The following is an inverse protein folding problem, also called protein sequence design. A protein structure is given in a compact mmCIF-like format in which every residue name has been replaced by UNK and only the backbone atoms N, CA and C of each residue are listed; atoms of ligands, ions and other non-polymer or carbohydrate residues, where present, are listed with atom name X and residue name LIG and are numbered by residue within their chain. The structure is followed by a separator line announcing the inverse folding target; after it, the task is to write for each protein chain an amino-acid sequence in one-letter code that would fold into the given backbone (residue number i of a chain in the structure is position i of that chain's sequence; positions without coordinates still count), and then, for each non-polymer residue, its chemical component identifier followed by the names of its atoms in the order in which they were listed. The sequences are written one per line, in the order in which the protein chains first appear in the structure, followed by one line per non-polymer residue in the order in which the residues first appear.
data_IF_169170270017
#
_entry.id   IF_169170270017
#
_cell.length_a   1.000
_cell.length_b   1.000
_cell.length_c   1.000
_cell.angle_alpha   90.00
_cell.angle_beta   90.00
_cell.angle_gamma   90.00
#
_symmetry.space_group_name_H-M   'P 1'
#
loop_
_entity.id
_entity.type
_entity.pdbx_description
1 polymer ?
#
# COMPACT_ATOMS: atom_id res chain seq x y z
N UNK A 1 10.65 62.82 -38.47
CA UNK A 1 10.94 62.22 -36.96
C UNK A 1 11.31 61.11 -37.36
N UNK A 2 12.40 60.35 -36.73
CA UNK A 2 12.62 58.91 -37.22
C UNK A 2 12.13 57.95 -35.93
N UNK A 3 11.22 57.40 -36.46
CA UNK A 3 10.57 55.99 -35.29
C UNK A 3 11.52 55.31 -34.73
N UNK A 4 12.23 55.13 -34.15
CA UNK A 4 13.01 53.85 -33.75
C UNK A 4 12.39 52.88 -33.10
N UNK A 5 12.24 52.32 -33.85
CA UNK A 5 11.65 50.59 -33.58
C UNK A 5 12.36 50.02 -32.55
N UNK A 6 12.47 50.18 -31.06
CA UNK A 6 12.76 49.15 -30.17
C UNK A 6 12.03 48.16 -30.03
N UNK A 7 12.66 46.84 -31.02
CA UNK A 7 12.48 45.90 -31.25
C UNK A 7 12.97 45.47 -29.30
N UNK A 8 12.53 44.98 -28.52
CA UNK A 8 12.42 44.74 -27.64
C UNK A 8 12.46 43.65 -27.72
N UNK A 9 13.97 42.28 -28.13
CA UNK A 9 14.05 41.19 -28.09
C UNK A 9 13.31 40.72 -26.58
N UNK A 10 12.47 39.95 -27.02
CA UNK A 10 11.48 39.10 -25.81
C UNK A 10 12.63 38.23 -25.80
N UNK A 11 13.34 38.45 -24.53
CA UNK A 11 14.21 37.24 -23.90
C UNK A 11 13.81 35.62 -24.52
N UNK A 12 14.05 35.06 -24.80
CA UNK A 12 13.73 33.63 -25.65
C UNK A 12 14.22 32.63 -23.97
N UNK A 13 12.66 32.30 -23.50
CA UNK A 13 12.81 31.56 -22.57
C UNK A 13 13.61 30.22 -22.34
N UNK A 14 14.66 30.39 -21.54
CA UNK A 14 15.74 29.48 -21.47
C UNK A 14 14.46 28.03 -21.36
N UNK A 15 15.18 26.93 -21.28
CA UNK A 15 14.78 25.82 -21.82
C UNK A 15 15.48 24.79 -20.50
N UNK A 16 14.31 23.29 -19.99
CA UNK A 16 14.80 23.07 -18.98
C UNK A 16 16.52 22.29 -19.32
N UNK A 17 16.10 21.44 -20.26
CA UNK A 17 17.66 20.47 -21.05
C UNK A 17 18.48 21.67 -20.92
N UNK A 18 19.12 22.75 -21.24
CA UNK A 18 19.74 23.49 -20.78
C UNK A 18 20.48 23.99 -19.65
N UNK A 19 19.67 23.46 -18.39
CA UNK A 19 19.87 24.10 -17.10
C UNK A 19 21.35 22.99 -16.84
N UNK A 20 22.60 23.47 -16.95
CA UNK A 20 23.67 23.15 -16.32
C UNK A 20 24.13 23.12 -14.25
N UNK A 21 23.57 24.14 -13.97
CA UNK A 21 23.81 25.04 -12.57
C UNK A 21 24.80 25.87 -12.76
N UNK A 22 25.37 26.38 -14.00
CA UNK A 22 26.21 27.18 -13.93
C UNK A 22 25.44 28.66 -14.18
N UNK A 23 24.61 28.69 -14.78
CA UNK A 23 23.92 30.04 -14.59
C UNK A 23 22.65 30.77 -13.90
N UNK A 24 22.90 31.70 -13.38
CA UNK A 24 22.02 32.06 -11.68
C UNK A 24 20.38 32.84 -12.26
N UNK A 25 20.60 33.96 -13.68
CA UNK A 25 19.80 33.95 -14.60
C UNK A 25 18.79 33.77 -15.47
N UNK A 26 17.57 32.55 -14.64
CA UNK A 26 16.96 31.77 -16.29
C UNK A 26 15.64 32.08 -15.33
N UNK A 27 14.97 32.35 -16.74
CA UNK A 27 13.57 32.39 -17.27
C UNK A 27 12.68 31.35 -17.71
N UNK A 28 12.15 30.55 -17.09
CA UNK A 28 11.46 29.23 -17.77
C UNK A 28 9.88 29.95 -18.18
N UNK A 29 9.49 29.20 -19.40
CA UNK A 29 7.64 29.03 -19.13
C UNK A 29 7.75 27.59 -19.02
N UNK A 30 6.66 27.12 -18.43
CA UNK A 30 6.75 25.81 -18.24
C UNK A 30 4.77 25.01 -17.99
N UNK A 31 4.90 24.19 -17.70
CA UNK A 31 3.54 24.11 -17.02
C UNK A 31 4.12 22.95 -16.24
N UNK A 32 2.96 23.37 -14.95
CA UNK A 32 2.72 22.40 -13.64
C UNK A 32 2.16 20.74 -14.09
N UNK A 33 2.76 19.88 -14.03
CA UNK A 33 2.25 18.05 -14.24
C UNK A 33 2.12 17.49 -13.12
N UNK A 34 2.91 18.06 -12.14
CA UNK A 34 2.74 17.16 -10.58
C UNK A 34 2.75 18.04 -9.75
N UNK A 35 1.77 18.51 -8.61
CA UNK A 35 2.35 19.26 -7.38
C UNK A 35 1.72 18.74 -6.10
N UNK A 36 2.91 18.12 -5.11
CA UNK A 36 2.19 17.69 -3.78
C UNK A 36 2.53 18.34 -2.89
N UNK A 37 2.70 18.48 -1.19
CA UNK A 37 2.97 19.22 -0.49
C UNK A 37 3.94 17.81 0.41
N UNK A 38 4.91 18.86 1.09
CA UNK A 38 5.64 17.93 2.02
C UNK A 38 5.48 19.07 2.97
N UNK A 39 5.87 17.95 4.53
CA UNK A 39 6.13 19.03 5.56
C UNK A 39 4.45 18.82 6.78
N UNK A 40 4.65 19.26 7.31
CA UNK A 40 3.33 19.38 8.14
C UNK A 40 2.65 21.05 8.19
N UNK A 41 1.55 20.36 7.53
CA UNK A 41 0.15 21.77 7.14
C UNK A 41 0.25 22.97 8.38
N UNK A 42 0.20 23.95 7.71
CA UNK A 42 0.16 25.30 8.59
C UNK A 42 1.43 25.30 9.26
N UNK A 43 2.72 24.57 9.67
CA UNK A 43 3.90 24.61 10.23
C UNK A 43 4.99 24.81 9.11
N UNK A 44 5.90 23.52 8.39
CA UNK A 44 6.79 23.69 7.77
C UNK A 44 6.23 22.81 5.99
N UNK A 45 5.27 22.93 5.64
CA UNK A 45 4.43 22.98 4.60
C UNK A 45 5.31 23.50 3.32
N UNK A 46 5.53 22.54 2.84
CA UNK A 46 6.56 23.21 1.32
C UNK A 46 6.15 22.36 -0.09
N UNK A 47 5.27 23.14 -0.74
CA UNK A 47 5.01 22.49 -2.17
C UNK A 47 6.43 21.92 -2.48
N UNK A 48 6.45 20.95 -3.23
CA UNK A 48 7.07 20.07 -4.67
C UNK A 48 6.22 20.23 -5.70
N UNK A 49 6.86 20.33 -6.86
CA UNK A 49 5.88 19.68 -8.25
C UNK A 49 7.08 19.86 -9.15
N UNK A 50 6.61 18.81 -10.31
CA UNK A 50 7.29 18.32 -11.38
C UNK A 50 6.72 19.52 -12.72
N UNK A 51 7.54 19.96 -13.52
CA UNK A 51 7.10 21.37 -14.42
C UNK A 51 7.99 20.70 -15.24
N UNK A 52 7.61 20.80 -17.02
CA UNK A 52 7.56 20.35 -17.62
C UNK A 52 7.61 21.52 -18.60
N UNK A 53 8.62 22.16 -19.58
CA UNK A 53 8.86 22.53 -21.29
C UNK A 53 8.75 21.85 -21.96
N UNK A 54 9.50 22.50 -23.66
CA UNK A 54 8.96 21.73 -24.74
C UNK A 54 9.87 20.38 -24.80
N UNK A 55 10.57 20.21 -24.00
CA UNK A 55 11.28 18.39 -24.02
C UNK A 55 11.23 17.60 -22.65
N UNK A 56 11.55 18.72 -21.61
CA UNK A 56 11.88 18.13 -20.76
C UNK A 56 11.20 18.30 -19.48
N UNK A 57 11.43 17.39 -18.35
CA UNK A 57 10.98 17.79 -16.52
C UNK A 57 11.48 17.69 -15.97
N UNK A 58 11.71 18.83 -14.63
CA UNK A 58 12.14 18.91 -13.93
C UNK A 58 11.37 19.66 -12.44
N UNK A 59 11.88 19.17 -10.93
CA UNK A 59 11.27 19.38 -9.71
C UNK A 59 11.17 20.83 -9.56
N UNK A 60 10.65 21.88 -8.75
CA UNK A 60 9.98 22.98 -8.06
C UNK A 60 9.43 23.11 -6.85
N UNK A 61 9.53 24.21 -6.49
CA UNK A 61 8.25 24.55 -4.96
C UNK A 61 7.89 25.58 -4.47
N UNK A 62 6.61 26.10 -4.41
CA UNK A 62 5.66 27.40 -3.59
C UNK A 62 3.90 26.78 -3.46
N UNK A 63 3.71 27.62 -2.52
CA UNK A 63 2.31 27.94 -1.77
C UNK A 63 1.86 28.01 -3.27
N UNK A 64 0.31 27.81 -3.45
CA UNK A 64 -0.69 28.78 -4.36
C UNK A 64 -0.42 28.35 -6.39
N UNK A 65 0.17 27.20 -6.54
CA UNK A 65 0.07 27.09 -7.83
C UNK A 65 -1.14 25.53 -8.32
N UNK A 66 -0.92 25.71 -8.98
CA UNK A 66 -2.11 24.26 -9.55
C UNK A 66 -1.84 23.84 -10.38
N UNK A 67 -1.89 22.54 -10.39
CA UNK A 67 -1.51 21.75 -11.89
C UNK A 67 -2.28 21.65 -13.29
N UNK A 68 -1.64 21.30 -14.11
CA UNK A 68 -2.20 21.43 -15.82
C UNK A 68 -1.91 22.98 -16.23
N UNK A 69 -1.76 24.05 -14.88
CA UNK A 69 -1.91 25.60 -15.69
C UNK A 69 0.16 25.49 -16.44
N UNK A 70 -0.05 26.67 -16.90
CA UNK A 70 0.92 27.41 -17.61
C UNK A 70 1.49 28.51 -16.65
N UNK A 71 2.88 28.54 -16.35
CA UNK A 71 3.64 29.70 -15.85
C UNK A 71 4.76 30.21 -16.56
N UNK A 72 5.25 31.21 -15.89
CA UNK A 72 6.36 31.93 -16.56
C UNK A 72 7.08 32.15 -15.36
N UNK A 73 8.75 31.65 -15.06
CA UNK A 73 9.25 31.78 -13.91
C UNK A 73 10.50 31.91 -13.76
N UNK A 74 11.14 33.02 -13.00
CA UNK A 74 12.18 33.49 -13.08
C UNK A 74 12.82 33.75 -11.70
N UNK A 75 13.97 33.63 -11.47
CA UNK A 75 14.96 34.07 -10.24
C UNK A 75 14.72 33.21 -9.33
N UNK A 76 14.64 31.72 -9.82
CA UNK A 76 14.80 30.81 -8.91
C UNK A 76 16.08 30.16 -8.57
N UNK A 77 16.81 29.44 -7.96
CA UNK A 77 17.65 28.51 -7.67
C UNK A 77 18.12 27.12 -8.18
N UNK A 78 18.81 26.87 -8.69
CA UNK A 78 19.34 25.99 -9.24
C UNK A 78 19.90 24.95 -8.43
N UNK A 79 19.66 23.95 -7.76
CA UNK A 79 20.55 22.78 -7.62
C UNK A 79 20.05 21.22 -7.37
N UNK A 80 21.19 20.74 -7.24
CA UNK A 80 21.26 19.40 -7.71
C UNK A 80 20.25 18.26 -7.35
N UNK A 81 19.78 17.65 -7.95
CA UNK A 81 18.63 17.01 -7.84
C UNK A 81 19.49 15.21 -7.50
N UNK A 82 19.98 15.16 -6.23
CA UNK A 82 20.33 14.68 -5.19
C UNK A 82 19.56 13.58 -4.31
N UNK A 83 18.04 13.70 -4.12
CA UNK A 83 17.66 13.32 -3.39
C UNK A 83 17.38 11.71 -3.77
N UNK A 84 16.98 10.57 -2.56
CA UNK A 84 17.19 9.57 -2.30
C UNK A 84 16.05 8.71 -3.34
N UNK A 85 15.22 9.54 -3.43
CA UNK A 85 13.96 8.87 -4.54
C UNK A 85 13.79 9.83 -5.03
N UNK A 86 14.27 9.70 -6.57
CA UNK A 86 13.59 11.04 -7.72
C UNK A 86 12.47 11.29 -8.57
N UNK A 87 11.77 12.05 -8.77
CA UNK A 87 10.89 11.78 -9.69
C UNK A 87 10.97 12.14 -10.98
N UNK A 88 12.15 12.90 -11.51
CA UNK A 88 12.50 13.11 -12.77
C UNK A 88 14.34 13.08 -12.68
N UNK A 89 14.93 12.43 -14.19
CA UNK A 89 15.89 11.84 -14.03
C UNK A 89 17.04 13.49 -14.37
N UNK A 90 16.42 14.51 -14.67
CA UNK A 90 17.28 15.47 -14.72
C UNK A 90 18.41 15.85 -13.44
N UNK A 91 19.46 16.11 -13.82
CA UNK A 91 20.70 16.49 -12.76
C UNK A 91 20.25 17.06 -11.49
N UNK A 92 19.33 18.16 -11.86
CA UNK A 92 18.71 19.25 -11.11
C UNK A 92 17.93 19.36 -10.80
N UNK A 93 17.65 20.14 -9.48
CA UNK A 93 16.33 20.72 -9.44
C UNK A 93 15.76 22.58 -9.05
N UNK A 94 14.56 23.14 -8.99
CA UNK A 94 14.44 24.12 -8.59
C UNK A 94 14.06 24.36 -7.84
N UNK A 95 14.36 25.45 -7.06
CA UNK A 95 14.60 25.69 -5.37
C UNK A 95 13.86 27.16 -5.84
N UNK A 96 12.39 27.22 -5.25
CA UNK A 96 12.34 28.83 -4.89
C UNK A 96 13.26 29.66 -3.89
N UNK A 97 13.36 30.74 -4.07
CA UNK A 97 14.18 32.00 -2.60
C UNK A 97 12.71 33.08 -2.88
N UNK A 98 13.16 33.94 -1.83
CA UNK A 98 12.08 35.08 -1.60
C UNK A 98 11.91 36.08 -2.38
N UNK A 99 13.01 36.15 -3.45
CA UNK A 99 12.69 36.35 -5.06
C UNK A 99 12.47 35.92 -5.87
N UNK A 100 12.13 34.74 -6.15
CA UNK A 100 11.58 34.01 -7.06
C UNK A 100 10.22 34.52 -7.58
N UNK A 101 10.26 35.18 -8.68
CA UNK A 101 8.78 35.34 -9.30
C UNK A 101 8.30 34.10 -10.18
N UNK A 102 6.44 34.00 -10.35
CA UNK A 102 6.36 33.46 -10.79
C UNK A 102 4.81 33.68 -11.24
N UNK A 103 4.50 33.89 -12.09
CA UNK A 103 3.54 34.26 -13.13
C UNK A 103 2.48 33.54 -13.96
N UNK A 104 1.50 33.19 -13.53
CA UNK A 104 0.67 32.55 -14.26
C UNK A 104 0.35 33.04 -15.92
N UNK A 105 0.23 32.01 -17.03
CA UNK A 105 0.23 32.90 -18.11
C UNK A 105 -0.22 31.63 -19.25
N UNK A 106 -1.09 31.62 -20.17
CA UNK A 106 -1.74 30.63 -21.11
C UNK A 106 -0.70 30.03 -22.48
N UNK A 107 -0.13 29.45 -22.00
CA UNK A 107 0.97 28.78 -22.80
C UNK A 107 0.53 27.22 -24.07
N UNK A 108 -0.87 27.55 -24.71
CA UNK A 108 -1.11 25.91 -25.16
C UNK A 108 -0.46 25.46 -26.04
N UNK A 109 1.41 25.88 -25.98
CA UNK A 109 2.42 25.43 -27.02
C UNK A 109 2.89 24.10 -26.09
N UNK A 110 2.86 24.35 -24.79
CA UNK A 110 3.56 23.51 -23.90
C UNK A 110 2.62 21.99 -23.50
N UNK A 111 3.65 21.09 -23.42
CA UNK A 111 3.06 19.81 -23.44
C UNK A 111 1.94 19.45 -21.99
N UNK A 112 1.17 18.10 -22.21
CA UNK A 112 0.95 18.04 -21.30
C UNK A 112 1.62 16.79 -20.31
N UNK A 113 1.40 16.38 -19.31
CA UNK A 113 1.84 15.33 -18.37
C UNK A 113 2.18 14.24 -19.09
N UNK A 114 3.63 13.26 -19.72
CA UNK A 114 3.80 12.59 -20.15
C UNK A 114 4.41 11.49 -18.52
N UNK A 115 3.17 10.61 -19.23
CA UNK A 115 3.80 9.39 -17.97
C UNK A 115 5.08 8.05 -18.24
N UNK A 116 5.61 8.01 -17.36
CA UNK A 116 6.66 7.24 -17.97
C UNK A 116 6.50 5.80 -17.00
N UNK A 117 6.06 4.79 -18.03
CA UNK A 117 5.43 3.30 -17.81
C UNK A 117 6.88 2.51 -17.19
N UNK A 118 7.17 1.41 -16.80
CA UNK A 118 8.11 0.63 -16.75
C UNK A 118 7.10 -0.63 -16.83
N UNK A 119 7.89 -1.28 -17.58
CA UNK A 119 7.24 -3.04 -17.67
C UNK A 119 7.43 -3.55 -16.98
N UNK A 120 6.48 -4.40 -16.52
CA UNK A 120 6.31 -4.95 -15.66
C UNK A 120 7.84 -6.58 -15.58
N UNK A 121 7.65 -7.03 -16.97
CA UNK A 121 8.85 -7.86 -17.01
C UNK A 121 9.99 -7.15 -16.53
N UNK A 122 10.46 -5.89 -17.08
CA UNK A 122 11.43 -4.78 -16.16
C UNK A 122 11.73 -4.56 -15.10
N UNK A 123 10.60 -4.34 -14.11
CA UNK A 123 10.38 -4.59 -12.58
C UNK A 123 11.00 -5.59 -12.05
N UNK A 124 10.48 -6.73 -12.61
CA UNK A 124 10.83 -8.42 -12.30
C UNK A 124 12.18 -8.92 -12.22
N UNK A 125 12.54 -8.19 -13.18
CA UNK A 125 14.22 -8.56 -13.78
C UNK A 125 14.65 -7.64 -13.14
N UNK A 126 15.09 -6.69 -12.35
CA UNK A 126 15.83 -5.61 -11.93
C UNK A 126 16.52 -4.59 -13.14
N UNK A 127 15.35 -4.50 -14.16
CA UNK A 127 15.81 -3.69 -15.52
C UNK A 127 15.42 -1.89 -15.16
N UNK A 128 15.83 -1.39 -13.92
CA UNK A 128 15.53 -0.28 -13.99
C UNK A 128 16.36 0.35 -13.43
N UNK A 129 16.16 2.16 -13.09
CA UNK A 129 16.89 3.13 -12.83
C UNK A 129 16.56 2.66 -11.11
N UNK A 130 17.34 2.27 -10.41
CA UNK A 130 16.81 2.29 -9.21
C UNK A 130 17.04 3.80 -8.02
N UNK A 131 16.21 4.00 -7.61
CA UNK A 131 15.77 5.24 -6.85
C UNK A 131 14.72 6.28 -7.43
N UNK A 132 14.53 6.00 -8.88
CA UNK A 132 13.27 6.69 -10.15
C UNK A 132 11.76 6.15 -10.05
N UNK A 133 11.22 6.83 -9.76
CA UNK A 133 9.71 6.69 -9.16
C UNK A 133 9.21 6.16 -10.72
N UNK A 134 8.13 5.60 -10.97
CA UNK A 134 7.98 5.25 -12.25
C UNK A 134 6.14 5.34 -12.04
N UNK A 135 5.65 5.59 -13.47
CA UNK A 135 3.81 5.16 -13.52
C UNK A 135 4.08 3.78 -13.69
N UNK A 136 2.95 3.09 -13.47
CA UNK A 136 2.25 1.58 -13.58
C UNK A 136 0.62 1.68 -13.44
N UNK A 137 0.57 0.77 -14.45
CA UNK A 137 -0.42 -0.20 -14.38
C UNK A 137 -0.96 -1.00 -13.79
N UNK A 138 -1.89 -1.33 -13.19
CA UNK A 138 -1.94 -2.97 -12.40
C UNK A 138 -3.32 -3.93 -12.68
N UNK A 139 -3.58 -4.69 -13.37
CA UNK A 139 -4.64 -5.74 -12.92
C UNK A 139 -4.76 -6.08 -11.87
N UNK A 140 -5.92 -6.01 -11.39
CA UNK A 140 -6.58 -7.38 -10.54
C UNK A 140 -6.13 -8.64 -10.91
N UNK A 141 -5.31 -9.50 -10.07
CA UNK A 141 -5.12 -10.93 -10.47
C UNK A 141 -3.73 -10.92 -11.20
N UNK A 142 -2.89 -10.69 -11.58
CA UNK A 142 -1.17 -10.87 -12.32
C UNK A 142 -0.45 -9.92 -11.84
N UNK A 143 0.80 -10.57 -12.09
CA UNK A 143 2.73 -10.28 -12.05
C UNK A 143 3.03 -9.53 -11.03
N UNK A 144 2.97 -8.31 -11.01
CA UNK A 144 3.31 -7.86 -9.40
C UNK A 144 2.60 -7.44 -8.83
N UNK A 145 3.14 -7.45 -7.51
CA UNK A 145 2.33 -6.69 -6.26
C UNK A 145 2.37 -5.66 -6.30
N UNK A 146 1.43 -5.30 -5.78
CA UNK A 146 1.31 -3.61 -5.60
C UNK A 146 0.78 -3.35 -4.04
N UNK A 147 1.19 -2.66 -3.27
CA UNK A 147 0.97 -2.41 -1.58
C UNK A 147 0.33 -0.91 -2.04
N UNK A 148 -0.88 -0.52 -1.42
CA UNK A 148 -1.69 0.81 -1.50
C UNK A 148 -1.34 1.01 0.20
N UNK A 149 -1.40 2.40 0.39
CA UNK A 149 -0.90 2.65 1.87
C UNK A 149 -2.05 3.31 1.99
N UNK A 150 -2.61 3.98 3.53
CA UNK A 150 -3.01 4.84 3.70
C UNK A 150 -4.59 5.02 2.95
N UNK A 151 -5.46 6.76 2.52
CA UNK A 151 -6.56 7.08 1.77
C UNK A 151 -6.37 5.79 0.91
N UNK A 152 -5.37 5.87 0.09
CA UNK A 152 -5.27 4.89 -1.44
C UNK A 152 -5.84 3.53 -1.21
N UNK A 153 -5.78 2.96 0.07
CA UNK A 153 -6.52 1.94 0.27
C UNK A 153 -7.50 1.44 0.16
N UNK A 154 -8.35 2.58 0.94
CA UNK A 154 -9.82 3.17 0.81
C UNK A 154 -10.15 3.01 -0.04
N UNK A 155 -9.65 4.07 -0.84
CA UNK A 155 -10.10 4.45 -2.25
C UNK A 155 -10.30 3.29 -3.03
N UNK A 156 -9.69 2.30 -3.06
CA UNK A 156 -9.35 1.21 -3.65
C UNK A 156 -10.54 -0.04 -3.58
N UNK A 157 -11.01 0.30 -1.67
CA UNK A 157 -11.89 -1.15 -1.18
C UNK A 157 -13.14 -0.25 -1.08
N UNK A 158 -13.18 1.11 -1.47
CA UNK A 158 -14.92 1.53 -1.87
C UNK A 158 -14.92 1.58 -3.16
N UNK A 159 -14.30 1.50 -4.43
CA UNK A 159 -14.74 1.43 -5.42
C UNK A 159 -14.54 0.01 -5.68
N UNK A 160 -13.96 -0.78 -5.04
CA UNK A 160 -14.35 -3.18 -5.34
C UNK A 160 -16.01 -2.83 -4.51
N UNK A 161 -16.32 -2.22 -3.45
CA UNK A 161 -17.26 -2.20 -3.01
C UNK A 161 -19.03 -1.70 -4.04
N UNK A 162 -18.84 -0.50 -4.81
CA UNK A 162 -19.32 0.30 -5.47
C UNK A 162 -19.53 -0.54 -7.41
N UNK A 163 -18.65 -0.94 -7.34
CA UNK A 163 -18.53 -1.76 -8.62
C UNK A 163 -19.39 -2.84 -8.97
N UNK A 164 -20.85 -2.38 -9.82
CA UNK A 164 -21.58 -3.10 -10.42
C UNK A 164 -21.45 -4.03 -11.68
N UNK A 165 -20.11 -3.54 -12.29
CA UNK A 165 -19.93 -4.40 -13.77
C UNK A 165 -18.60 -4.99 -13.70
N UNK A 166 -18.47 -6.08 -14.26
CA UNK A 166 -17.88 -7.21 -14.35
C UNK A 166 -16.29 -6.55 -15.51
N UNK A 167 -16.43 -5.28 -15.58
CA UNK A 167 -15.59 -4.80 -15.86
C UNK A 167 -13.89 -4.77 -15.32
N UNK A 168 -13.19 -4.72 -16.22
CA UNK A 168 -11.53 -5.43 -15.96
C UNK A 168 -11.41 -4.18 -14.81
N UNK A 169 -10.60 -4.15 -13.73
CA UNK A 169 -10.55 -3.18 -13.01
C UNK A 169 -8.62 -2.56 -13.28
N UNK A 170 -8.87 -1.27 -14.15
CA UNK A 170 -7.44 -0.86 -14.19
C UNK A 170 -6.82 0.15 -13.29
N UNK A 171 -6.00 -0.55 -12.93
CA UNK A 171 -5.44 0.85 -11.75
C UNK A 171 -4.10 1.67 -12.21
N UNK A 172 -4.29 2.64 -12.24
CA UNK A 172 -3.04 3.83 -12.51
C UNK A 172 -2.34 3.77 -11.19
N UNK A 173 -1.20 3.50 -11.22
CA UNK A 173 -0.68 4.37 -10.15
C UNK A 173 0.85 5.20 -10.41
N UNK A 174 0.79 6.33 -10.24
CA UNK A 174 1.90 7.86 -10.47
C UNK A 174 3.04 6.91 -9.07
N UNK A 175 4.08 7.91 -9.79
CA UNK A 175 5.05 7.89 -9.32
C UNK A 175 5.40 6.61 -8.13
N UNK A 176 4.84 5.29 -8.80
CA UNK A 176 5.15 4.31 -7.64
C UNK A 176 6.65 4.09 -7.25
N UNK A 177 6.60 3.77 -6.16
CA UNK A 177 8.15 3.39 -5.89
C UNK A 177 8.51 1.44 -5.67
N UNK A 178 9.55 1.37 -6.04
CA UNK A 178 9.52 0.28 -6.59
C UNK A 178 10.05 -0.69 -5.81
N UNK A 179 10.37 -1.72 -4.88
CA UNK A 179 10.83 -2.26 -3.89
C UNK A 179 10.96 -3.30 -4.69
N UNK A 180 12.83 -3.44 -4.92
CA UNK A 180 13.40 -4.76 -5.21
C UNK A 180 12.95 -6.05 -4.95
N UNK A 181 13.24 -7.14 -5.62
CA UNK A 181 13.13 -8.26 -4.87
C UNK A 181 14.00 -8.69 -3.98
N UNK A 182 14.09 -9.36 -3.05
CA UNK A 182 15.08 -9.59 -1.78
C UNK A 182 14.49 -11.13 -1.16
N UNK A 183 15.55 -11.92 -0.90
CA UNK A 183 14.98 -13.26 -0.48
C UNK A 183 13.70 -13.99 -0.97
N UNK A 184 12.98 -14.69 -0.67
CA UNK A 184 12.13 -14.89 -1.40
C UNK A 184 10.77 -14.18 -1.80
N UNK A 185 10.68 -12.95 -1.13
CA UNK A 185 9.66 -11.67 -1.76
C UNK A 185 10.11 -11.24 -3.24
N UNK A 186 9.42 -11.55 -4.12
CA UNK A 186 9.14 -10.66 -4.97
C UNK A 186 9.30 -9.45 -5.05
N UNK A 187 9.53 -8.83 -6.65
CA UNK A 187 10.10 -7.52 -6.66
C UNK A 187 8.19 -6.53 -6.44
N UNK A 188 7.99 -6.01 -5.44
CA UNK A 188 6.54 -5.25 -5.76
C UNK A 188 6.89 -3.21 -5.88
N UNK A 189 5.39 -3.35 -5.92
CA UNK A 189 5.24 -1.77 -6.06
C UNK A 189 4.56 -0.82 -4.79
N UNK A 190 4.68 0.67 -5.07
CA UNK A 190 4.00 0.78 -3.66
C UNK A 190 3.53 2.31 -3.85
N UNK A 191 2.61 3.01 -3.35
CA UNK A 191 2.45 4.44 -3.39
C UNK A 191 2.96 5.17 -2.43
N UNK A 192 4.40 4.44 -1.84
CA UNK A 192 4.61 5.23 -0.36
C UNK A 192 5.47 6.41 -0.57
N UNK A 193 5.34 7.44 -2.01
CA UNK A 193 5.98 8.73 -2.14
C UNK A 193 4.96 9.67 -2.18
N UNK A 194 4.64 10.54 -1.51
CA UNK A 194 4.06 11.55 -1.61
C UNK A 194 3.16 12.18 -2.83
N UNK A 195 4.15 12.47 -3.82
CA UNK A 195 3.22 12.43 -4.98
C UNK A 195 2.38 11.54 -5.90
N UNK A 196 2.52 10.41 -4.86
CA UNK A 196 1.59 8.62 -5.79
C UNK A 196 0.68 9.39 -5.58
N UNK A 197 -0.43 9.25 -6.66
CA UNK A 197 -1.92 9.23 -7.31
C UNK A 197 -2.48 7.89 -7.98
N UNK A 198 -3.60 7.36 -7.32
CA UNK A 198 -4.20 6.35 -7.88
C UNK A 198 -5.32 6.72 -8.60
N UNK A 199 -5.31 6.34 -9.44
CA UNK A 199 -6.41 6.47 -10.71
C UNK A 199 -7.13 4.94 -10.95
N UNK A 200 -8.03 4.87 -10.71
CA UNK A 200 -8.86 3.37 -10.88
C UNK A 200 -10.18 3.77 -11.98
N UNK A 201 -9.77 3.31 -12.75
CA UNK A 201 -10.52 2.76 -14.24
C UNK A 201 -11.15 4.61 -14.26
N UNK A 202 -10.48 5.15 -14.05
CA UNK A 202 -11.12 6.80 -14.30
C UNK A 202 -11.03 7.52 -16.28
N UNK A 203 -11.47 8.18 -17.12
CA UNK A 203 -11.56 8.51 -17.97
C UNK A 203 -10.22 9.26 -18.38
N UNK A 204 -8.97 8.65 -18.14
CA UNK A 204 -7.73 9.32 -19.06
C UNK A 204 -7.61 8.21 -20.14
N UNK A 205 -7.01 9.18 -21.07
CA UNK A 205 -6.47 8.55 -22.49
C UNK A 205 -5.51 7.21 -22.36
N UNK A 206 -4.33 7.16 -21.33
CA UNK A 206 -3.73 6.19 -20.84
C UNK A 206 -3.98 5.18 -20.60
N UNK A 207 -5.25 5.12 -19.65
CA UNK A 207 -6.17 4.03 -18.74
C UNK A 207 -6.93 3.59 -20.30
N UNK A 208 -7.41 4.32 -21.17
CA UNK A 208 -8.31 3.78 -22.66
C UNK A 208 -6.98 3.77 -22.76
N UNK A 209 -6.31 3.30 -23.63
CA UNK A 209 -5.32 2.92 -24.35
C UNK A 209 -5.17 1.29 -23.94
N UNK A 210 -4.40 1.69 -22.45
CA UNK A 210 -4.48 0.33 -21.97
C UNK A 210 -5.91 -0.67 -21.80
N UNK A 211 -6.41 -0.38 -22.09
CA UNK A 211 -7.99 -1.36 -22.13
C UNK A 211 -7.49 -1.32 -23.62
N UNK A 212 -7.78 -1.18 -24.95
CA UNK A 212 -7.64 -0.98 -25.73
C UNK A 212 -6.94 -2.20 -26.31
N UNK A 213 -5.28 -2.35 -25.84
CA UNK A 213 -4.41 -3.04 -25.67
C UNK A 213 -4.19 -4.49 -25.32
N UNK A 214 -5.16 -4.45 -23.97
CA UNK A 214 -5.59 -5.70 -23.62
C UNK A 214 -6.59 -6.59 -24.29
N UNK A 215 -7.70 -5.85 -24.68
CA UNK A 215 -8.85 -6.36 -25.72
C UNK A 215 -8.01 -7.34 -26.95
N UNK A 216 -7.18 -6.38 -27.40
CA UNK A 216 -6.15 -6.86 -28.87
C UNK A 216 -4.97 -8.10 -28.24
N UNK A 217 -4.93 -7.96 -26.95
CA UNK A 217 -4.12 -9.04 -26.69
C UNK A 217 -5.08 -10.45 -26.18
N UNK A 218 -6.04 -10.72 -26.23
CA UNK A 218 -7.47 -11.51 -26.15
C UNK A 218 -7.40 -11.80 -24.68
N UNK A 219 -6.58 -11.00 -23.95
CA UNK A 219 -6.71 -11.31 -22.40
C UNK A 219 -8.15 -11.29 -21.84
N UNK A 220 -8.81 -12.26 -21.38
CA UNK A 220 -10.28 -12.13 -20.94
C UNK A 220 -10.01 -11.82 -19.70
N UNK A 221 -9.77 -11.06 -18.94
CA UNK A 221 -9.61 -10.16 -17.81
C UNK A 221 -11.23 -10.13 -17.30
N UNK A 222 -11.68 -11.36 -16.75
CA UNK A 222 -12.46 -11.92 -15.40
C UNK A 222 -12.48 -11.07 -14.21
N UNK A 223 -13.49 -10.52 -14.13
CA UNK A 223 -13.47 -9.62 -12.83
C UNK A 223 -13.27 -10.58 -11.22
N UNK A 224 -12.92 -10.42 -10.14
CA UNK A 224 -12.54 -11.28 -9.12
C UNK A 224 -13.44 -11.97 -8.53
N UNK A 225 -15.14 -11.40 -8.79
CA UNK A 225 -16.09 -11.52 -8.11
C UNK A 225 -16.81 -12.53 -8.49
N UNK A 226 -16.41 -13.80 -7.61
CA UNK A 226 -17.01 -14.91 -7.56
C UNK A 226 -18.42 -14.23 -6.75
N UNK A 227 -19.75 -14.30 -6.86
CA UNK A 227 -20.66 -14.09 -5.49
C UNK A 227 -19.95 -15.24 -4.89
N UNK A 228 -20.39 -14.92 -2.88
CA UNK A 228 -20.35 -16.00 -1.86
C UNK A 228 -22.21 -16.21 -2.59
N UNK A 229 -22.33 -17.24 -2.91
CA UNK A 229 -23.65 -17.81 -2.93
C UNK A 229 -23.98 -18.14 -4.00
N UNK A 230 -24.05 -19.78 -4.13
CA UNK A 230 -25.09 -20.68 -4.94
C UNK A 230 -24.34 -21.05 -6.12
N UNK A 231 -24.47 -21.84 -6.78
CA UNK A 231 -24.70 -23.14 -8.03
C UNK A 231 -23.72 -23.75 -8.69
N UNK A 232 -22.69 -24.84 -8.61
CA UNK A 232 -22.18 -25.86 -9.72
C UNK A 232 -23.60 -25.90 -11.03
N UNK A 233 -22.43 -25.32 -12.24
CA UNK A 233 -22.40 -26.10 -13.67
C UNK A 233 -22.10 -25.23 -14.27
N UNK A 234 -20.96 -26.55 -14.49
CA UNK A 234 -20.29 -26.70 -15.87
C UNK A 234 -19.84 -25.72 -16.93
N UNK A 235 -18.49 -25.10 -17.42
CA UNK A 235 -18.07 -24.57 -18.63
C UNK A 235 -16.66 -24.85 -18.69
N UNK A 236 -16.18 -25.17 -19.33
CA UNK A 236 -14.73 -25.70 -19.89
C UNK A 236 -13.48 -24.39 -20.04
N UNK A 237 -12.07 -24.56 -20.42
CA UNK A 237 -11.04 -24.45 -20.80
C UNK A 237 -10.07 -23.73 -21.00
N UNK A 238 -9.46 -22.97 -19.70
CA UNK A 238 -8.74 -22.32 -19.78
C UNK A 238 -8.50 -21.97 -18.35
N UNK A 239 -7.31 -21.76 -17.99
CA UNK A 239 -6.71 -22.41 -16.61
C UNK A 239 -7.21 -20.77 -15.91
N UNK A 240 -8.23 -21.29 -14.84
CA UNK A 240 -8.42 -20.14 -13.53
C UNK A 240 -7.81 -21.11 -12.89
N UNK A 241 -6.64 -19.95 -12.12
CA UNK A 241 -5.79 -20.24 -10.98
C UNK A 241 -7.01 -20.60 -9.73
N UNK A 242 -7.24 -21.58 -9.03
CA UNK A 242 -8.29 -21.82 -7.83
C UNK A 242 -7.60 -20.55 -7.15
N UNK A 243 -8.68 -20.10 -5.98
CA UNK A 243 -8.54 -19.63 -4.95
C UNK A 243 -7.30 -20.23 -4.29
N UNK A 244 -7.26 -21.11 -4.55
CA UNK A 244 -5.92 -22.03 -3.68
C UNK A 244 -4.60 -21.75 -4.53
N UNK A 245 -4.52 -21.54 -5.86
CA UNK A 245 -2.97 -20.80 -6.45
C UNK A 245 -2.62 -19.78 -5.99
N UNK A 246 -3.69 -19.23 -5.95
CA UNK A 246 -3.45 -17.61 -5.68
C UNK A 246 -2.94 -17.66 -3.98
N UNK A 247 -3.39 -18.14 -3.10
CA UNK A 247 -2.89 -18.30 -1.55
C UNK A 247 -1.53 -18.95 -1.86
N UNK A 248 -1.37 -20.08 -2.42
CA UNK A 248 0.41 -20.78 -2.81
C UNK A 248 0.98 -20.19 -3.35
N UNK A 249 0.92 -19.10 -4.25
CA UNK A 249 1.65 -18.70 -5.25
C UNK A 249 2.89 -18.15 -4.98
N UNK A 250 3.77 -18.11 -5.55
CA UNK A 250 5.04 -17.86 -4.90
C UNK A 250 5.28 -17.84 -3.27
N UNK A 251 5.06 -18.66 -2.71
CA UNK A 251 4.99 -18.57 -1.17
C UNK A 251 5.32 -20.23 -0.79
N UNK A 252 6.51 -20.45 -0.42
CA UNK A 252 6.73 -21.90 0.11
C UNK A 252 5.98 -22.41 1.84
N UNK A 253 5.51 -23.60 1.60
CA UNK A 253 5.31 -24.04 2.91
C UNK A 253 6.38 -24.23 3.62
N UNK A 254 6.16 -23.76 5.27
CA UNK A 254 7.16 -24.12 5.86
C UNK A 254 6.54 -24.93 7.40
N UNK A 255 6.75 -25.55 7.82
CA UNK A 255 6.55 -25.78 9.61
C UNK A 255 7.02 -25.20 10.15
N UNK A 256 6.68 -25.25 12.01
CA UNK A 256 7.05 -24.06 13.03
C UNK A 256 8.27 -24.48 13.26
N UNK A 257 9.10 -25.15 13.33
CA UNK A 257 10.56 -25.20 13.63
C UNK A 257 11.38 -24.61 12.30
N UNK A 258 10.75 -24.79 11.43
CA UNK A 258 11.60 -23.97 9.99
C UNK A 258 11.51 -22.46 9.76
N UNK A 259 10.45 -22.05 10.77
CA UNK A 259 10.21 -20.84 11.33
C UNK A 259 11.11 -20.19 12.35
N UNK A 260 11.32 -21.52 13.10
CA UNK A 260 11.94 -20.73 14.70
C UNK A 260 13.52 -20.63 14.11
N UNK A 261 14.01 -21.55 13.15
CA UNK A 261 15.14 -21.50 12.82
C UNK A 261 15.99 -20.92 12.18
N UNK A 262 14.60 -19.82 11.52
CA UNK A 262 14.96 -18.38 10.32
C UNK A 262 15.45 -17.73 10.47
N UNK A 263 16.81 -16.87 10.19
CA UNK A 263 17.38 -16.05 10.33
C UNK A 263 17.03 -14.73 9.57
N UNK A 264 16.46 -14.76 8.01
CA UNK A 264 16.35 -13.65 7.18
C UNK A 264 14.70 -13.41 7.18
N UNK A 265 14.17 -12.66 6.73
CA UNK A 265 13.00 -12.28 6.33
C UNK A 265 11.98 -12.74 5.55
N UNK A 266 10.40 -13.48 5.62
CA UNK A 266 10.76 -14.35 4.19
C UNK A 266 9.05 -13.97 4.37
N UNK A 267 8.43 -14.39 4.09
CA UNK A 267 6.81 -15.17 3.85
C UNK A 267 6.95 -16.54 3.44
N UNK A 268 5.70 -16.95 4.54
CA UNK A 268 5.87 -18.74 4.50
C UNK A 268 4.25 -18.93 4.22
N UNK A 269 3.44 -20.19 3.96
CA UNK A 269 2.03 -20.41 4.65
C UNK A 269 2.81 -21.52 5.54
N UNK A 270 2.39 -21.88 6.60
CA UNK A 270 2.49 -22.51 7.46
C UNK A 270 0.77 -23.19 8.37
N UNK A 271 0.65 -24.19 8.84
CA UNK A 271 -0.52 -24.88 9.35
C UNK A 271 -0.77 -25.28 10.98
N UNK A 272 -1.19 -24.71 11.19
CA UNK A 272 -1.14 -24.95 13.05
C UNK A 272 -2.88 -24.31 13.98
N UNK A 273 -2.93 -24.91 14.89
CA UNK A 273 -3.95 -24.58 15.84
C UNK A 273 -2.97 -23.28 16.58
N UNK A 274 -4.54 -22.20 16.91
CA UNK A 274 -4.65 -21.10 17.69
C UNK A 274 -4.51 -21.55 19.20
N UNK A 275 -3.69 -21.58 19.66
CA UNK A 275 -3.73 -22.60 21.58
C UNK A 275 -3.94 -21.29 22.37
N UNK A 276 -3.63 -20.46 22.13
CA UNK A 276 -3.60 -19.40 23.71
C UNK A 276 -3.53 -17.90 22.89
N UNK A 277 -4.10 -17.01 23.66
CA UNK A 277 -4.41 -15.57 22.99
C UNK A 277 -3.25 -15.13 24.57
N UNK A 278 -1.97 -14.13 24.16
CA UNK A 278 -1.32 -13.78 24.37
C UNK A 278 -1.26 -11.86 24.98
N UNK A 279 -1.57 -11.70 26.22
CA UNK A 279 -2.39 -10.81 26.71
C UNK A 279 -0.56 -9.98 27.31
N UNK A 280 0.00 -9.24 26.75
CA UNK A 280 0.84 -8.69 27.29
C UNK A 280 1.17 -7.23 27.96
N UNK A 281 1.86 -6.45 27.57
CA UNK A 281 1.82 -5.30 28.18
C UNK A 281 0.58 -4.20 26.74
N UNK A 282 0.19 -4.74 25.38
CA UNK A 282 0.04 -3.70 24.91
C UNK A 282 -1.24 -4.68 24.92
N UNK A 283 -2.77 -4.03 24.58
CA UNK A 283 -4.28 -4.11 24.36
C UNK A 283 -4.57 -4.92 23.33
N UNK A 284 -5.54 -6.09 22.96
CA UNK A 284 -6.04 -6.47 22.13
C UNK A 284 -6.25 -5.62 21.03
N UNK A 285 -6.99 -4.59 21.36
CA UNK A 285 -7.35 -3.75 20.37
C UNK A 285 -6.59 -1.94 20.42
N UNK A 286 -6.65 -1.35 19.91
CA UNK A 286 -6.10 -0.25 19.44
C UNK A 286 -6.69 1.12 18.94
N UNK A 287 -7.03 2.28 19.18
CA UNK A 287 -8.18 3.70 19.06
C UNK A 287 -7.04 3.77 17.57
N UNK A 288 -8.33 4.15 16.33
CA UNK A 288 -7.32 4.63 15.24
C UNK A 288 -8.43 5.53 14.36
N UNK A 289 -8.10 6.33 13.88
CA UNK A 289 -8.69 6.84 12.71
C UNK A 289 -9.40 6.27 11.83
N UNK A 290 -11.24 6.75 11.94
CA UNK A 290 -12.15 5.85 11.24
C UNK A 290 -11.50 6.08 9.73
N UNK A 291 -11.07 6.46 9.14
CA UNK A 291 -10.47 7.36 7.66
C UNK A 291 -9.31 6.76 7.57
N UNK A 292 -8.15 6.44 7.89
CA UNK A 292 -6.96 6.15 7.51
C UNK A 292 -6.50 5.23 8.48
N UNK A 293 -7.16 4.63 9.37
CA UNK A 293 -6.70 2.88 10.37
C UNK A 293 -5.37 3.48 11.03
N UNK A 294 -4.90 5.03 11.27
CA UNK A 294 -3.79 5.31 11.73
C UNK A 294 -3.95 5.37 13.50
N UNK A 295 -2.89 4.76 14.33
CA UNK A 295 -3.35 4.68 15.71
C UNK A 295 -3.44 6.16 15.94
N UNK A 296 -4.64 6.43 17.08
CA UNK A 296 -4.38 7.87 17.86
C UNK A 296 -3.90 7.26 19.32
N UNK A 297 -4.44 8.71 20.03
CA UNK A 297 -4.28 8.67 21.21
C UNK A 297 -5.38 8.99 21.92
N UNK A 298 -6.09 8.10 23.02
CA UNK A 298 -7.05 7.78 23.30
C UNK A 298 -7.68 9.04 24.24
N UNK A 299 -7.05 10.22 24.33
CA UNK A 299 -7.22 11.12 25.46
C UNK A 299 -8.42 12.10 24.34
N UNK A 300 -9.04 12.34 23.22
CA UNK A 300 -9.61 13.20 22.75
C UNK A 300 -10.84 12.45 21.84
N UNK A 301 -12.21 12.44 22.57
CA UNK A 301 -13.11 12.46 22.05
C UNK A 301 -13.47 12.70 20.41
N UNK A 302 -13.22 13.98 20.06
CA UNK A 302 -12.89 14.96 18.53
C UNK A 302 -11.76 15.12 18.41
N UNK A 303 -11.35 14.73 17.20
CA UNK A 303 -9.80 14.94 16.69
C UNK A 303 -9.63 15.13 15.42
N UNK A 304 -8.44 15.90 14.98
CA UNK A 304 -7.81 16.05 13.48
C UNK A 304 -6.61 15.09 13.50
N UNK A 305 -7.01 13.82 12.49
CA UNK A 305 -6.19 13.24 12.22
C UNK A 305 -5.04 13.72 11.90
N UNK A 306 -3.53 13.18 11.92
CA UNK A 306 -2.75 13.47 10.88
C UNK A 306 -2.59 13.56 9.51
N UNK A 307 -3.56 12.27 9.14
CA UNK A 307 -4.66 12.70 7.51
C UNK A 307 -4.93 13.66 7.13
N UNK A 308 -5.29 14.67 7.79
CA UNK A 308 -6.37 15.90 7.50
C UNK A 308 -7.52 15.90 8.07
N UNK A 309 -8.16 14.93 8.55
CA UNK A 309 -9.64 14.43 8.63
C UNK A 309 -10.29 14.94 9.99
N UNK A 310 -11.08 15.42 10.33
CA UNK A 310 -12.07 15.41 11.75
C UNK A 310 -12.43 14.15 12.12
N UNK A 311 -12.18 13.68 13.08
CA UNK A 311 -12.82 12.35 13.58
C UNK A 311 -13.33 13.09 14.90
N UNK A 312 -14.97 12.74 15.00
CA UNK A 312 -15.81 12.77 15.95
C UNK A 312 -15.73 11.53 17.37
N UNK A 313 -14.79 10.68 16.85
CA UNK A 313 -14.50 9.53 17.52
C UNK A 313 -13.52 8.57 17.12
N UNK A 314 -12.69 7.86 17.94
CA UNK A 314 -11.99 6.74 17.41
C UNK A 314 -12.56 5.77 16.95
N UNK A 315 -12.42 4.66 16.00
CA UNK A 315 -12.65 3.61 15.61
C UNK A 315 -11.21 2.48 16.22
N UNK A 316 -12.19 1.21 17.12
CA UNK A 316 -11.26 0.48 18.00
C UNK A 316 -10.53 -0.27 16.65
N UNK A 317 -9.63 -1.02 16.83
CA UNK A 317 -8.99 -2.00 16.01
C UNK A 317 -8.50 -3.51 16.68
N UNK A 318 -8.29 -4.70 16.40
CA UNK A 318 -7.89 -5.69 16.76
C UNK A 318 -6.14 -5.80 16.35
N UNK A 319 -5.49 -5.71 17.33
CA UNK A 319 -4.02 -6.24 17.80
C UNK A 319 -4.10 -7.04 18.06
N UNK A 320 -4.34 -8.56 17.94
CA UNK A 320 -3.99 -9.99 19.05
C UNK A 320 -2.75 -10.31 18.20
N UNK A 321 -2.52 -10.73 19.48
CA UNK A 321 -1.23 -11.79 19.47
C UNK A 321 -1.47 -12.93 20.01
N UNK A 322 -1.49 -14.26 19.28
CA UNK A 322 -1.51 -15.57 19.51
C UNK A 322 -0.03 -16.56 19.55
N UNK A 323 -0.66 -17.57 20.71
CA UNK A 323 0.40 -18.63 20.22
C UNK A 323 -0.09 -19.93 19.49
N UNK A 324 0.24 -20.18 18.36
CA UNK A 324 0.09 -21.25 17.15
C UNK A 324 0.68 -22.43 17.55
N UNK A 325 0.46 -23.55 17.65
CA UNK A 325 1.31 -25.11 17.86
C UNK A 325 0.54 -25.91 16.37
N UNK A 326 1.49 -26.52 16.19
CA UNK A 326 1.52 -27.64 15.34
C UNK A 326 2.80 -28.65 15.73
N UNK A 327 2.42 -30.24 15.92
CA UNK A 327 3.15 -31.29 15.86
C UNK A 327 4.19 -31.26 17.11
N UNK A 328 3.81 -30.18 18.46
CA UNK A 328 4.49 -30.30 19.43
C UNK A 328 5.52 -28.73 19.29
N UNK A 329 5.51 -28.13 18.37
CA UNK A 329 6.38 -27.27 18.34
C UNK A 329 5.20 -25.78 18.32
N UNK A 330 5.67 -24.16 18.56
CA UNK A 330 5.04 -23.41 18.82
C UNK A 330 5.57 -22.18 18.52
N UNK A 331 5.03 -20.96 18.33
CA UNK A 331 5.69 -20.26 17.96
C UNK A 331 4.40 -18.83 17.83
N UNK A 332 5.02 -17.56 17.72
CA UNK A 332 3.71 -16.57 18.23
C UNK A 332 3.11 -15.79 16.60
N UNK A 333 2.19 -15.27 16.84
CA UNK A 333 1.42 -15.10 15.40
C UNK A 333 1.14 -13.29 16.02
N UNK A 334 0.55 -12.61 15.22
CA UNK A 334 0.10 -11.28 15.27
C UNK A 334 -0.81 -11.33 14.32
N UNK A 335 -1.96 -11.17 14.58
CA UNK A 335 -3.57 -10.95 14.06
C UNK A 335 -4.14 -9.38 14.37
N UNK A 336 -4.05 -8.92 12.87
CA UNK A 336 -4.80 -7.89 12.75
C UNK A 336 -6.14 -7.94 12.42
N UNK A 337 -6.57 -6.38 13.04
CA UNK A 337 -7.80 -6.45 12.13
C UNK A 337 -9.20 -7.25 11.28
N UNK A 338 -8.63 -6.61 10.61
CA UNK A 338 -9.47 -7.31 9.13
C UNK A 338 -9.74 -9.63 9.29
N UNK A 339 -8.40 -9.96 10.03
CA UNK A 339 -8.48 -10.94 9.94
C UNK A 339 -8.91 -11.39 11.26
N UNK A 340 -8.87 -10.56 12.17
CA UNK A 340 -9.49 -10.81 13.49
C UNK A 340 -11.00 -10.38 13.78
N UNK A 341 -11.38 -9.66 12.51
CA UNK A 341 -12.94 -9.33 13.01
C UNK A 341 -13.52 -10.50 11.99
N UNK A 342 -13.05 -11.31 11.16
CA UNK A 342 -13.46 -12.13 10.24
C UNK A 342 -13.47 -13.90 11.01
N UNK A 343 -12.38 -13.71 11.67
CA UNK A 343 -12.71 -14.92 12.89
C UNK A 343 -13.34 -14.90 14.05
N UNK A 344 -13.49 -14.01 14.44
CA UNK A 344 -14.54 -13.69 15.63
C UNK A 344 -16.38 -13.28 15.37
N UNK A 345 -16.25 -12.90 13.74
CA UNK A 345 -17.68 -11.88 13.14
C UNK A 345 -17.92 -11.00 13.52
N UNK A 346 -16.92 -10.37 14.68
CA UNK A 346 -17.37 -8.95 15.16
C UNK A 346 -16.18 -7.86 14.95
N UNK A 347 -16.37 -6.77 15.19
CA UNK A 347 -15.48 -5.16 14.58
C UNK A 347 -15.23 -5.55 16.28
N UNK A 348 -14.11 -4.73 16.51
CA UNK A 348 -13.21 -4.79 18.14
C UNK A 348 -14.29 -3.58 18.69
N UNK A 349 -14.85 -2.48 17.96
CA UNK A 349 -15.79 -1.84 18.79
C UNK A 349 -16.61 -1.92 19.57
N UNK A 350 -17.59 -3.17 18.21
CA UNK A 350 -19.17 -4.49 18.95
C UNK A 350 -18.62 -4.75 19.92
N UNK A 351 -17.31 -5.63 19.56
CA UNK A 351 -16.88 -6.47 21.23
C UNK A 351 -16.51 -5.60 22.37
N UNK A 352 -16.22 -4.25 21.93
CA UNK A 352 -15.83 -3.51 23.78
C UNK A 352 -16.93 -2.58 23.51
N UNK A 353 -18.01 -2.50 23.52
CA UNK A 353 -19.33 -2.05 23.29
C UNK A 353 -20.26 -3.27 24.26
N UNK A 354 -20.14 -4.44 23.88
CA UNK A 354 -20.48 -5.44 24.94
C UNK A 354 -19.96 -5.82 26.17
N UNK A 355 -18.46 -5.20 26.21
CA UNK A 355 -17.74 -5.68 27.50
C UNK A 355 -18.10 -4.84 28.49
N UNK A 356 -18.74 -3.72 27.72
CA UNK A 356 -19.14 -2.19 28.40
C UNK A 356 -20.51 -2.42 28.80
N UNK A 357 -21.29 -3.56 27.98
CA UNK A 357 -22.62 -3.56 28.43
C UNK A 357 -22.68 -4.77 29.75
N UNK A 358 -21.87 -5.26 29.82
CA UNK A 358 -21.44 -6.84 30.46
C UNK A 358 -20.76 -6.50 31.60
N UNK A 359 -20.44 -4.51 31.98
CA UNK A 359 -20.02 -3.90 33.60
C UNK A 359 -18.45 -3.68 33.42
N UNK A 360 -17.47 -4.66 32.26
CA UNK A 360 -16.43 -4.24 32.11
C UNK A 360 -15.44 -3.19 31.29
N UNK A 361 -15.74 -1.89 32.13
CA UNK A 361 -15.15 -0.87 30.82
C UNK A 361 -13.45 -0.55 30.85
N UNK A 362 -12.95 -1.79 31.83
CA UNK A 362 -11.27 -2.06 31.16
C UNK A 362 -11.21 -2.48 29.38
N UNK A 363 -10.14 -1.46 29.12
CA UNK A 363 -10.22 -1.51 27.85
C UNK A 363 -8.87 -2.66 27.23
N UNK A 364 -7.99 -3.01 28.46
CA UNK A 364 -6.87 -3.72 28.38
C UNK A 364 -7.42 -5.33 29.01
N UNK A 365 -8.15 -5.49 29.34
CA UNK A 365 -9.35 -6.79 29.72
C UNK A 365 -9.44 -7.81 28.73
N UNK A 366 -8.93 -8.50 28.06
CA UNK A 366 -9.41 -9.69 27.70
C UNK A 366 -10.92 -10.02 27.34
N UNK A 367 -11.59 -9.24 25.95
CA UNK A 367 -13.08 -9.80 25.72
C UNK A 367 -13.08 -11.37 25.84
N UNK A 368 -14.46 -12.00 26.01
CA UNK A 368 -14.79 -13.41 26.14
C UNK A 368 -14.81 -13.47 24.40
N UNK A 369 -15.01 -12.78 23.65
CA UNK A 369 -15.01 -12.77 22.25
C UNK A 369 -13.64 -13.42 21.68
N UNK A 370 -12.83 -13.13 21.90
CA UNK A 370 -11.31 -13.66 21.47
C UNK A 370 -11.14 -15.04 21.58
N UNK A 371 -12.32 -15.60 22.72
CA UNK A 371 -12.09 -17.06 23.17
C UNK A 371 -12.52 -17.70 21.87
N UNK A 372 -13.13 -17.40 21.11
CA UNK A 372 -13.56 -18.16 19.65
C UNK A 372 -12.32 -18.29 18.82
N UNK A 373 -11.49 -17.51 18.39
CA UNK A 373 -9.85 -17.88 18.29
C UNK A 373 -9.51 -18.95 18.49
N UNK A 374 -9.68 -19.42 19.99
CA UNK A 374 -9.01 -20.70 20.15
C UNK A 374 -9.87 -21.84 19.78
N UNK A 375 -8.27 -22.49 19.19
CA UNK A 375 -9.20 -23.89 18.78
C UNK A 375 -9.01 -24.00 17.60
N UNK A 376 -8.66 -22.70 16.51
CA UNK A 376 -9.02 -22.38 15.17
C UNK A 376 -7.72 -23.25 14.47
N UNK A 377 -7.80 -24.50 13.71
CA UNK A 377 -6.90 -25.18 12.66
C UNK A 377 -6.70 -24.12 11.79
N UNK A 378 -5.97 -23.42 11.37
CA UNK A 378 -5.67 -22.92 10.09
C UNK A 378 -4.65 -22.90 9.38
N UNK A 379 -4.76 -22.59 7.78
CA UNK A 379 -3.91 -22.42 6.73
C UNK A 379 -3.24 -20.77 6.91
N UNK A 380 -2.07 -20.52 7.98
CA UNK A 380 -1.96 -19.35 7.97
C UNK A 380 -0.93 -18.52 6.74
N UNK A 381 -0.68 -17.56 5.97
CA UNK A 381 0.40 -17.10 5.20
C UNK A 381 0.69 -16.03 5.89
N UNK A 382 2.28 -16.41 6.63
CA UNK A 382 2.50 -15.22 7.49
C UNK A 382 3.68 -14.87 7.22
N UNK A 383 4.42 -13.27 7.47
CA UNK A 383 4.93 -12.46 7.48
C UNK A 383 5.92 -12.50 8.34
N UNK A 384 7.35 -13.33 8.41
CA UNK A 384 7.97 -13.76 9.72
C UNK A 384 9.10 -12.61 9.36
N UNK A 385 9.94 -11.86 10.21
CA UNK A 385 10.47 -11.00 10.60
C UNK A 385 11.24 -11.59 11.92
N UNK A 386 12.30 -12.35 11.99
CA UNK A 386 13.21 -12.52 13.24
C UNK A 386 13.82 -11.50 13.66
N UNK A 387 14.35 -10.53 12.80
CA UNK A 387 15.12 -9.36 13.62
C UNK A 387 14.02 -8.48 14.54
N UNK A 388 12.81 -8.52 14.38
CA UNK A 388 12.04 -8.27 15.44
C UNK A 388 11.10 -8.82 16.14
N UNK A 389 11.37 -10.45 16.60
CA UNK A 389 10.66 -10.97 17.16
C UNK A 389 9.05 -11.42 16.29
N UNK A 390 8.86 -11.23 15.42
CA UNK A 390 7.67 -10.65 15.02
C UNK A 390 6.95 -11.64 13.92
N UNK A 391 5.98 -12.24 13.48
CA UNK A 391 5.06 -13.22 12.57
C UNK A 391 4.27 -12.56 12.74
N UNK A 392 3.73 -12.00 11.23
CA UNK A 392 2.28 -11.30 11.02
C UNK A 392 1.79 -11.90 10.01
N UNK A 393 0.17 -12.30 10.71
CA UNK A 393 -0.48 -12.92 9.68
C UNK A 393 -1.08 -11.85 8.76
N UNK A 394 -0.72 -12.47 7.32
CA UNK A 394 -1.21 -11.85 6.11
C UNK A 394 -2.75 -12.01 5.76
N UNK A 395 -2.90 -13.47 6.26
CA UNK A 395 -3.94 -13.99 5.34
C UNK A 395 -3.82 -15.40 6.04
N UNK A 396 -5.54 -15.90 5.86
CA UNK A 396 -5.86 -17.14 6.64
C UNK A 396 -6.83 -18.04 5.82
N UNK A 397 -6.70 -19.43 5.83
CA UNK A 397 -8.04 -20.33 5.46
C UNK A 397 -8.00 -20.93 6.26
N UNK A 398 -9.44 -21.32 6.44
CA UNK A 398 -9.96 -22.37 7.03
C UNK A 398 -10.44 -23.96 6.25
N UNK A 399 -10.47 -23.48 5.00
CA UNK A 399 -10.73 -24.56 3.95
C UNK A 399 -9.75 -25.89 3.95
N UNK A 400 -10.58 -26.93 4.48
CA UNK A 400 -9.86 -28.37 4.31
C UNK A 400 -8.58 -28.94 3.36
N UNK A 401 -9.03 -28.34 2.40
CA UNK A 401 -8.23 -28.78 1.31
C UNK A 401 -6.89 -27.94 1.27
N UNK A 402 -7.14 -26.59 1.07
CA UNK A 402 -5.26 -25.74 1.60
C UNK A 402 -4.71 -26.30 2.91
N UNK A 403 -5.58 -26.68 4.08
CA UNK A 403 -4.85 -27.25 5.41
C UNK A 403 -4.45 -28.60 4.83
N UNK A 404 -4.60 -29.53 4.86
CA UNK A 404 -4.25 -30.79 3.76
C UNK A 404 -3.33 -30.78 2.77
N UNK A 405 -3.18 -29.62 1.98
CA UNK A 405 -2.67 -30.01 1.21
C UNK A 405 -0.46 -29.27 1.81
N UNK A 406 -1.09 -28.23 2.78
CA UNK A 406 0.23 -27.77 3.39
C UNK A 406 0.69 -28.82 4.30
N UNK A 407 -0.07 -29.53 5.23
CA UNK A 407 0.15 -30.41 5.90
C UNK A 407 1.04 -31.71 5.00
N UNK A 408 0.27 -32.03 3.58
CA UNK A 408 1.02 -33.00 2.68
C UNK A 408 2.25 -32.46 2.26
N UNK A 409 2.37 -31.28 2.09
CA UNK A 409 4.00 -30.76 1.24
C UNK A 409 4.96 -31.34 2.96
N UNK A 410 4.50 -30.69 3.91
CA UNK A 410 5.72 -30.94 5.24
C UNK A 410 5.88 -32.50 5.12
N UNK A 411 5.42 -33.22 4.58
CA UNK A 411 5.87 -34.82 4.36
C UNK A 411 5.10 -35.79 5.92
N UNK A 412 3.88 -34.77 6.22
CA UNK A 412 3.33 -36.52 6.98
C UNK A 412 2.37 -36.11 7.28
N UNK A 413 1.17 -37.01 6.82
CA UNK A 413 0.21 -37.68 6.96
C UNK A 413 -0.58 -38.17 8.26
N UNK A 414 -1.03 -37.44 8.77
CA UNK A 414 -2.15 -37.71 9.85
C UNK A 414 -3.46 -37.72 10.69
N UNK A 415 -4.10 -38.91 10.31
CA UNK A 415 -6.00 -39.32 10.51
C UNK A 415 -6.78 -38.58 11.09
N UNK A 416 -5.89 -37.47 12.37
CA UNK A 416 -6.61 -37.31 13.58
C UNK A 416 -7.47 -35.21 13.62
N UNK A 417 -8.44 -35.00 12.65
CA UNK A 417 -9.01 -34.12 12.28
C UNK A 417 -10.21 -34.43 13.12
N UNK A 418 -10.30 -34.96 14.15
CA UNK A 418 -11.48 -34.73 14.94
C UNK A 418 -10.69 -34.89 16.57
N UNK A 419 -10.95 -33.97 17.13
CA UNK A 419 -11.10 -34.36 18.63
C UNK A 419 -11.99 -32.88 19.29
N UNK A 420 -12.39 -32.77 20.00
CA UNK A 420 -13.53 -32.16 21.06
C UNK A 420 -12.69 -31.15 21.52
N UNK A 421 -13.29 -29.79 21.37
CA UNK A 421 -12.40 -28.51 21.93
C UNK A 421 -12.76 -28.34 23.58
N UNK A 422 -11.47 -28.83 24.50
CA UNK A 422 -11.71 -28.17 25.62
C UNK A 422 -11.14 -26.51 25.67
N UNK A 423 -11.68 -25.74 26.51
CA UNK A 423 -10.81 -24.31 26.17
C UNK A 423 -9.59 -24.71 26.97
N UNK A 424 -8.45 -24.19 27.08
CA UNK A 424 -7.03 -24.73 27.54
C UNK A 424 -6.62 -22.90 28.41
N UNK A 425 -6.60 -22.60 29.77
CA UNK A 425 -6.87 -21.38 30.07
C UNK A 425 -6.38 -20.49 29.44
N UNK A 426 -6.59 -18.61 30.01
CA UNK A 426 -5.80 -17.73 29.89
C UNK A 426 -4.55 -17.82 31.00
N UNK A 427 -3.26 -17.26 30.40
CA UNK A 427 -2.23 -17.16 31.06
C UNK A 427 -1.44 -15.67 31.16
N UNK A 428 -1.51 -15.12 32.29
CA UNK A 428 -0.92 -13.99 32.22
C UNK A 428 0.75 -14.24 32.00
N UNK A 429 2.06 -13.12 31.01
CA UNK A 429 3.17 -13.44 30.72
C UNK A 429 4.79 -13.52 32.09
N UNK A 430 3.57 -13.68 33.10
CA UNK A 430 4.38 -13.93 34.15
C UNK A 430 4.69 -15.45 34.63
N UNK A 431 4.29 -16.76 33.40
CA UNK A 431 4.43 -18.08 33.59
C UNK A 431 5.45 -18.20 32.67
N UNK A 432 5.56 -17.70 31.11
CA UNK A 432 6.78 -17.68 30.83
C UNK A 432 8.49 -17.26 30.26
N UNK A 433 8.52 -16.76 31.12
CA UNK A 433 10.44 -16.32 31.42
C UNK A 433 11.19 -17.87 32.57
N UNK A 434 10.76 -18.82 32.91
CA UNK A 434 11.40 -20.06 33.33
C UNK A 434 11.78 -21.33 32.26
N UNK A 435 12.26 -21.35 31.75
CA UNK A 435 13.47 -22.11 31.11
C UNK A 435 14.31 -21.63 29.65
#
# INVERSE_FOLDING_TARGET
MEVFDYKVMAHVADKIKLIDGSREALKLSIRITDLWFIGIPGKTEQAEMVVVDSDDQLKSRKTDLKENLTYVMHNFKVIKNDGKFRVCDHEYKLCFTGVTVVRQCDMEQLPFRKFRFVAFSSVIAGDFKIRLLVDTFTLCGQVLSCTLWENYCLQFLSYLNDIEDERPIVILLTHARIKEAQGSYPASVSNSFKASKLMINDLVLEIQEFRESLLDLGIEVRSIFAPIGQGSSQVSGSSQLSSKDVFLSKTEVKNISEINASSEEFVCVTVAKITTIVMNNYSWCYPACGQCYKKVDMQSVSFTCPCGKENNQHVLRYRVEVMVSHKGEQTKFLIWDCECAQLIGQSADEVNMLKIEDGDVDLNASPQALDRLLGCFLAFKVKVQPRFRNSVVLKYSDEPELINQSVSVTGDHDPLLRIPLTPTKRVSSDELDNE
#
